data_IF_643636760393
#
_entry.id   IF_643636760393
#
_cell.length_a   1.000
_cell.length_b   1.000
_cell.length_c   1.000
_cell.angle_alpha   90.00
_cell.angle_beta   90.00
_cell.angle_gamma   90.00
#
_symmetry.space_group_name_H-M   'P 1'
#
loop_
_entity.id
_entity.type
_entity.pdbx_description
1 polymer ?
#
# COMPACT_ATOMS: atom_id res chain seq x y z
N UNK A 1 -31.08 -13.78 -14.50
CA UNK A 1 -30.19 -12.60 -14.95
C UNK A 1 -30.28 -11.86 -13.26
N UNK A 2 -28.95 -12.03 -12.71
CA UNK A 2 -29.00 -11.58 -11.28
C UNK A 2 -27.91 -11.19 -11.15
N UNK A 3 -27.15 -10.00 -11.68
CA UNK A 3 -25.78 -10.14 -12.24
C UNK A 3 -25.51 -8.44 -13.04
N UNK A 4 -25.59 -7.08 -11.87
CA UNK A 4 -25.54 -5.93 -12.35
C UNK A 4 -25.48 -4.76 -11.28
N UNK A 5 -25.26 -5.64 -9.81
CA UNK A 5 -25.05 -4.31 -8.32
C UNK A 5 -24.02 -4.58 -7.94
N UNK A 6 -23.06 -5.26 -8.46
CA UNK A 6 -21.55 -5.55 -7.55
C UNK A 6 -20.38 -4.39 -8.17
N UNK A 7 -20.82 -3.51 -9.58
CA UNK A 7 -19.71 -2.96 -9.96
C UNK A 7 -19.24 -1.72 -9.21
N UNK A 8 -20.40 -1.19 -7.99
CA UNK A 8 -19.43 0.31 -7.71
C UNK A 8 -18.75 0.03 -6.64
N UNK A 9 -19.48 -0.88 -6.00
CA UNK A 9 -18.81 -1.32 -3.97
C UNK A 9 -17.45 -1.86 -4.62
N UNK A 10 -17.30 -2.91 -5.60
CA UNK A 10 -15.96 -3.00 -5.87
C UNK A 10 -15.00 -1.76 -5.96
N UNK A 11 -15.02 -0.65 -7.18
CA UNK A 11 -14.72 0.30 -7.53
C UNK A 11 -14.16 1.51 -6.44
N UNK A 12 -14.98 1.79 -5.26
CA UNK A 12 -14.57 2.39 -4.24
C UNK A 12 -13.69 2.14 -3.57
N UNK A 13 -13.65 0.59 -3.12
CA UNK A 13 -12.50 -0.17 -2.69
C UNK A 13 -11.33 -0.42 -3.54
N UNK A 14 -11.49 -0.47 -4.62
CA UNK A 14 -10.21 -0.18 -5.33
C UNK A 14 -9.55 0.76 -5.47
N UNK A 15 -10.51 1.82 -5.69
CA UNK A 15 -9.83 3.48 -5.47
C UNK A 15 -9.17 3.65 -4.51
N UNK A 16 -9.49 3.54 -3.35
CA UNK A 16 -8.67 3.48 -1.79
C UNK A 16 -8.04 2.86 -1.93
N UNK A 17 -7.44 1.32 -2.50
CA UNK A 17 -6.51 0.72 -2.03
C UNK A 17 -5.16 1.41 -2.86
N UNK A 18 -5.79 2.11 -3.99
CA UNK A 18 -4.95 2.48 -5.24
C UNK A 18 -4.71 3.85 -4.63
N UNK A 19 -5.28 4.59 -3.90
CA UNK A 19 -4.55 5.39 -3.31
C UNK A 19 -3.67 5.42 -2.15
N UNK A 20 -3.68 4.49 -1.48
CA UNK A 20 -3.07 3.69 -0.62
C UNK A 20 -1.97 3.40 -0.86
N UNK A 21 -1.61 2.92 -1.95
CA UNK A 21 -0.63 2.37 -2.42
C UNK A 21 0.42 3.00 -3.15
N UNK A 22 -0.24 4.60 -3.63
CA UNK A 22 0.75 5.84 -3.80
C UNK A 22 0.71 6.02 -2.70
N UNK A 23 0.59 6.61 -1.97
CA UNK A 23 0.70 6.87 -0.95
C UNK A 23 2.02 6.27 -0.16
N UNK A 24 1.72 4.85 -0.51
CA UNK A 24 2.72 4.09 0.76
C UNK A 24 3.98 4.08 -0.20
N UNK A 25 4.06 4.43 -1.33
CA UNK A 25 5.12 5.07 -1.89
C UNK A 25 6.12 5.99 -1.56
N UNK A 26 5.34 7.03 -1.93
CA UNK A 26 5.62 8.73 -1.46
C UNK A 26 5.99 8.29 -0.02
N UNK A 27 5.73 8.04 0.82
CA UNK A 27 6.02 7.66 2.13
C UNK A 27 7.54 6.86 2.35
N UNK A 28 7.54 5.56 1.90
CA UNK A 28 8.24 5.09 1.75
C UNK A 28 9.83 5.49 1.35
N UNK A 29 9.40 6.35 0.54
CA UNK A 29 10.74 7.08 -0.47
C UNK A 29 11.24 8.54 0.69
N UNK A 30 10.18 9.20 1.34
CA UNK A 30 10.28 10.15 2.28
C UNK A 30 10.82 9.56 3.68
N UNK A 31 10.16 8.12 4.25
CA UNK A 31 10.06 8.03 5.29
C UNK A 31 11.56 7.18 5.79
N UNK A 32 12.31 7.91 5.95
CA UNK A 32 13.90 7.33 6.51
C UNK A 32 13.40 6.28 8.25
N UNK A 33 12.55 5.56 7.63
CA UNK A 33 12.62 4.52 8.92
C UNK A 33 11.56 4.22 9.61
N UNK A 34 10.60 4.95 9.38
CA UNK A 34 9.04 4.86 10.52
C UNK A 34 7.94 4.25 9.85
N UNK A 35 8.35 2.57 9.58
CA UNK A 35 6.62 2.29 9.05
C UNK A 35 5.69 2.37 10.17
N UNK A 36 5.86 2.56 11.49
CA UNK A 36 4.47 2.41 12.63
C UNK A 36 3.43 3.95 12.54
N UNK A 37 4.49 5.00 12.04
CA UNK A 37 3.77 6.51 11.33
C UNK A 37 3.08 5.79 10.00
N UNK A 38 3.89 5.34 9.23
CA UNK A 38 3.23 4.66 7.84
C UNK A 38 2.00 4.58 7.93
N UNK A 39 1.78 2.99 8.78
CA UNK A 39 0.76 2.52 9.10
C UNK A 39 -0.25 3.38 10.01
N UNK A 40 0.05 4.10 10.70
CA UNK A 40 -1.01 5.13 11.27
C UNK A 40 -1.65 5.93 10.20
N UNK A 41 -0.93 6.99 9.50
CA UNK A 41 -1.37 7.72 8.53
C UNK A 41 -1.89 6.64 7.36
N UNK A 42 -1.40 5.79 6.73
CA UNK A 42 -2.84 4.83 5.88
C UNK A 42 -3.93 4.19 6.64
N UNK A 43 -4.24 3.92 7.66
CA UNK A 43 -5.30 4.19 8.54
C UNK A 43 -4.93 2.42 8.95
N UNK A 44 -3.99 1.76 8.72
CA UNK A 44 -4.02 0.78 9.45
C UNK A 44 -3.98 0.55 10.94
N UNK A 45 -4.44 0.06 12.15
CA UNK A 45 -4.26 -0.11 12.78
C UNK A 45 -3.05 -0.67 13.68
N UNK A 46 -1.79 -1.71 12.80
CA UNK A 46 -0.90 -2.80 12.91
C UNK A 46 0.12 -2.42 11.82
N UNK A 47 1.63 -2.22 11.78
CA UNK A 47 2.09 -1.96 11.19
C UNK A 47 2.07 -3.79 10.45
N UNK A 48 1.51 -4.71 11.12
CA UNK A 48 1.41 -6.16 10.15
C UNK A 48 0.37 -6.21 9.54
N UNK A 49 -0.65 -5.19 9.86
CA UNK A 49 -1.47 -5.41 8.44
C UNK A 49 -1.52 -4.07 7.29
N UNK A 50 -0.68 -3.28 7.71
CA UNK A 50 0.10 -2.19 6.60
C UNK A 50 1.19 -3.78 5.84
N UNK A 51 1.78 -4.21 6.44
CA UNK A 51 2.81 -4.82 6.04
C UNK A 51 2.10 -5.64 5.33
N UNK A 52 1.38 -6.59 5.37
CA UNK A 52 0.53 -7.81 4.56
C UNK A 52 -0.18 -7.36 3.11
N UNK A 53 -0.98 -5.57 3.77
CA UNK A 53 -1.41 -4.42 2.50
C UNK A 53 -0.39 -4.93 1.38
N UNK A 54 1.27 -4.15 1.89
CA UNK A 54 2.11 -3.99 1.19
C UNK A 54 2.49 -5.49 0.01
N UNK A 55 2.50 -6.16 0.82
CA UNK A 55 3.23 -7.21 0.75
C UNK A 55 2.22 -7.86 -0.71
N UNK A 56 0.27 -7.61 -0.26
CA UNK A 56 -0.09 -8.04 -1.51
C UNK A 56 -0.11 -7.21 -2.84
N UNK A 57 0.41 -5.92 -2.59
CA UNK A 57 0.66 -4.74 -3.56
C UNK A 57 2.18 -5.03 -4.84
N UNK A 58 3.13 -5.86 -3.81
CA UNK A 58 4.30 -4.83 -4.02
C UNK A 58 5.41 -6.69 -4.07
N UNK A 59 4.78 -7.30 -3.62
CA UNK A 59 5.70 -8.47 -3.28
C UNK A 59 6.70 -8.75 -1.95
N UNK A 60 6.59 -7.45 -1.47
CA UNK A 60 7.84 -7.21 -0.78
C UNK A 60 7.01 -6.60 0.86
N UNK A 61 7.96 -6.86 1.63
CA UNK A 61 7.47 -5.51 3.08
C UNK A 61 8.20 -3.97 3.21
N UNK A 62 7.19 -3.41 3.77
CA UNK A 62 7.63 -1.68 3.57
C UNK A 62 9.30 -2.02 3.59
N UNK A 63 9.70 -2.59 5.23
CA UNK A 63 10.99 -2.77 5.51
C UNK A 63 12.21 -3.42 4.39
N UNK A 64 11.82 -3.78 3.86
CA UNK A 64 12.13 -4.78 2.93
C UNK A 64 12.83 -3.38 1.73
N UNK A 65 11.74 -2.70 1.41
CA UNK A 65 11.87 -1.55 0.24
C UNK A 65 12.52 -0.73 0.64
N UNK A 66 12.33 -0.17 2.00
CA UNK A 66 13.12 0.90 2.71
C UNK A 66 14.78 0.73 2.48
N UNK A 67 15.17 -0.87 2.70
CA UNK A 67 16.41 -1.27 2.84
C UNK A 67 17.12 -1.16 1.44
N UNK A 68 16.22 -0.69 0.18
CA UNK A 68 16.83 -1.09 -1.20
C UNK A 68 16.36 -1.87 -1.94
N UNK A 69 16.49 -3.34 -1.30
CA UNK A 69 16.57 -4.56 -1.87
C UNK A 69 14.87 -4.86 -2.53
N UNK A 70 14.03 -3.70 -2.22
CA UNK A 70 12.76 -3.82 -3.60
C UNK A 70 12.72 -2.53 -4.13
N UNK A 71 13.77 -1.66 -4.67
CA UNK A 71 13.17 -0.32 -5.42
C UNK A 71 13.10 -0.84 -6.84
N UNK A 72 11.82 -0.56 -7.01
CA UNK A 72 11.31 -0.62 -8.55
C UNK A 72 12.21 0.11 -9.26
N UNK A 73 12.96 0.14 -10.41
CA UNK A 73 13.67 0.91 -11.28
C UNK A 73 13.16 2.03 -11.30
N UNK A 74 13.10 3.30 -11.64
CA UNK A 74 12.55 4.67 -11.14
C UNK A 74 11.66 4.45 -12.74
N UNK A 75 10.43 4.97 -12.72
CA UNK A 75 10.09 4.70 -14.31
C UNK A 75 10.31 6.31 -14.32
N UNK A 76 10.86 6.44 -15.55
CA UNK A 76 11.27 7.90 -16.25
C UNK A 76 10.17 8.53 -16.57
#
# INVERSE_FOLDING_TARGET
>A
MRRRLVDHGINFKTLIENTRRELALLYLEQAQGNISALSELLGYAETSALSRAFHRWYGVSPKKWQSGAGRLPAVK
#
